data_IF_315851438985
#
_entry.id   IF_315851438985
#
_cell.length_a   1.000
_cell.length_b   1.000
_cell.length_c   1.000
_cell.angle_alpha   90.00
_cell.angle_beta   90.00
_cell.angle_gamma   90.00
#
_symmetry.space_group_name_H-M   'P 1'
#
loop_
_entity.id
_entity.type
_entity.pdbx_description
1 polymer ?
#
# COMPACT_ATOMS: atom_id res chain seq x y z
N UNK A 1 -13.61 13.80 2.81
CA UNK A 1 -12.87 12.42 3.37
C UNK A 1 -11.28 12.11 2.21
N UNK A 2 -10.23 11.61 3.05
CA UNK A 2 -8.93 11.38 2.24
C UNK A 2 -9.17 10.31 1.77
N UNK A 3 -8.90 9.74 0.54
CA UNK A 3 -8.83 8.70 -0.18
C UNK A 3 -7.48 8.22 -0.48
N UNK A 4 -5.97 9.02 -0.39
CA UNK A 4 -5.17 8.38 -1.00
C UNK A 4 -4.12 9.56 -0.45
N UNK A 5 -2.92 10.04 -0.44
CA UNK A 5 -1.84 10.82 0.50
C UNK A 5 -0.76 10.33 0.11
N UNK A 6 -0.02 11.38 -1.02
CA UNK A 6 1.79 11.41 -1.28
C UNK A 6 2.04 12.22 -0.81
N UNK A 7 3.16 11.98 -0.35
CA UNK A 7 4.14 12.69 0.31
C UNK A 7 5.30 12.44 0.40
N UNK A 8 6.41 12.90 1.24
CA UNK A 8 7.90 12.07 2.39
C UNK A 8 7.42 11.48 3.72
N UNK A 9 8.35 10.41 4.24
CA UNK A 9 7.73 10.34 5.31
C UNK A 9 9.22 11.15 6.47
N UNK A 10 8.04 11.72 7.30
CA UNK A 10 8.99 12.34 8.36
C UNK A 10 9.44 12.11 9.59
N UNK A 11 8.23 11.24 10.21
CA UNK A 11 8.43 10.34 11.07
C UNK A 11 8.27 8.66 11.06
N UNK A 12 8.64 8.13 11.47
CA UNK A 12 8.06 6.78 11.32
C UNK A 12 8.05 5.68 12.32
N UNK A 13 7.29 5.35 12.68
CA UNK A 13 7.05 4.61 14.04
C UNK A 13 6.23 3.22 13.76
N UNK A 14 6.35 2.04 14.66
CA UNK A 14 5.88 0.80 14.16
C UNK A 14 3.94 0.60 13.92
N UNK A 15 3.62 1.63 14.36
CA UNK A 15 1.88 1.52 14.39
C UNK A 15 1.89 2.77 13.37
N UNK A 16 2.23 3.83 13.17
CA UNK A 16 2.07 4.90 12.69
C UNK A 16 3.33 5.85 12.51
N UNK A 17 2.96 6.67 11.32
CA UNK A 17 3.76 7.06 10.16
C UNK A 17 3.03 8.83 9.94
N UNK A 18 4.52 9.69 9.99
CA UNK A 18 3.75 10.90 9.86
C UNK A 18 4.11 11.70 8.08
N UNK A 19 3.41 11.94 7.36
CA UNK A 19 3.63 12.25 5.86
C UNK A 19 3.76 13.71 5.86
N UNK A 20 4.56 14.14 5.14
CA UNK A 20 4.62 15.39 5.16
C UNK A 20 4.18 15.68 3.92
N UNK A 21 3.44 16.50 3.36
CA UNK A 21 2.27 16.66 1.85
C UNK A 21 2.49 18.67 1.65
N UNK A 22 3.32 18.84 1.36
CA UNK A 22 2.84 20.45 0.94
C UNK A 22 3.54 21.05 2.25
N UNK A 23 4.36 20.85 3.30
CA UNK A 23 4.77 21.45 4.44
C UNK A 23 3.21 21.52 5.39
N UNK A 24 2.65 20.11 5.34
CA UNK A 24 1.32 19.62 6.15
C UNK A 24 1.54 18.42 7.04
N UNK A 25 1.79 17.93 7.63
CA UNK A 25 2.40 16.58 8.71
C UNK A 25 0.92 16.01 8.80
N UNK A 26 0.98 14.56 8.04
CA UNK A 26 -0.44 14.15 8.58
C UNK A 26 -0.16 12.74 9.42
N UNK A 27 -0.38 12.45 9.90
CA UNK A 27 -0.40 11.28 11.28
C UNK A 27 -1.36 10.08 10.71
N UNK A 28 -1.02 9.01 10.59
CA UNK A 28 -1.36 7.95 9.64
C UNK A 28 -1.34 6.62 10.42
N UNK A 29 -2.57 6.26 10.87
CA UNK A 29 -1.89 4.82 11.23
C UNK A 29 -1.67 3.78 10.44
N UNK A 30 -0.46 2.89 10.55
CA UNK A 30 -0.54 1.68 9.37
C UNK A 30 -0.32 0.51 10.40
N UNK A 31 -0.46 -0.74 9.60
CA UNK A 31 -0.56 -2.08 10.18
C UNK A 31 1.10 -2.11 10.19
N UNK A 32 1.70 -3.04 10.78
CA UNK A 32 2.86 -3.46 10.57
C UNK A 32 3.51 -4.12 9.67
N UNK A 33 2.51 -4.62 8.41
CA UNK A 33 3.12 -5.24 7.54
C UNK A 33 3.49 -3.98 6.41
N UNK A 34 2.33 -2.72 6.70
CA UNK A 34 2.54 -1.82 6.03
C UNK A 34 4.04 -1.16 6.25
N UNK A 35 4.37 -0.93 7.49
CA UNK A 35 5.36 -0.56 8.41
C UNK A 35 6.79 -0.75 7.73
N UNK A 36 6.83 -2.60 7.29
CA UNK A 36 7.91 -2.71 6.81
C UNK A 36 8.06 -2.69 5.03
N UNK A 37 6.98 -2.39 4.79
CA UNK A 37 6.60 -2.49 3.13
C UNK A 37 7.55 -0.88 2.49
N UNK A 38 7.14 0.06 3.96
CA UNK A 38 7.49 1.35 3.92
C UNK A 38 9.28 1.83 3.55
N UNK A 39 9.75 2.01 2.86
CA UNK A 39 11.16 2.89 2.56
C UNK A 39 11.32 3.62 3.98
N UNK A 40 12.50 4.43 3.48
CA UNK A 40 13.61 5.10 4.50
C UNK A 40 12.88 6.19 5.31
N UNK A 41 13.44 7.22 5.94
CA UNK A 41 12.88 8.30 6.54
C UNK A 41 13.29 9.42 5.10
N UNK A 42 12.50 10.24 4.82
CA UNK A 42 12.39 11.53 3.96
C UNK A 42 12.31 10.68 2.59
N UNK A 43 12.06 9.59 2.04
CA UNK A 43 11.46 9.31 1.04
C UNK A 43 10.30 9.26 0.52
N UNK A 44 9.68 9.64 -0.59
CA UNK A 44 8.41 9.72 -0.97
C UNK A 44 7.63 8.21 -1.31
N UNK A 45 6.52 8.01 -0.52
CA UNK A 45 5.47 7.50 -0.50
C UNK A 45 4.30 7.73 -0.60
N UNK A 46 3.51 6.69 -1.44
CA UNK A 46 2.01 6.53 -1.92
C UNK A 46 1.20 5.63 -0.97
N UNK A 47 0.55 6.53 0.29
CA UNK A 47 -0.45 5.65 1.16
C UNK A 47 -2.00 5.66 0.56
N UNK A 48 -3.06 4.21 0.61
CA UNK A 48 -4.09 4.30 0.11
C UNK A 48 -4.37 4.55 1.46
N UNK A 49 -5.31 5.61 2.11
CA UNK A 49 -5.77 6.39 3.19
C UNK A 49 -7.70 5.12 3.45
N UNK A 50 -7.89 5.42 4.66
CA UNK A 50 -9.26 5.18 5.23
C UNK A 50 -9.78 6.18 5.70
N UNK A 51 -10.15 7.35 5.72
CA UNK A 51 -10.82 8.12 6.89
C UNK A 51 -11.44 7.81 8.15
N UNK A 52 -11.14 7.32 9.11
CA UNK A 52 -12.26 7.14 10.22
C UNK A 52 -12.99 8.49 10.90
N UNK A 53 -13.99 9.26 11.00
CA UNK A 53 -14.72 10.01 11.71
C UNK A 53 -15.47 10.02 12.22
N UNK A 54 -15.15 10.16 13.63
CA UNK A 54 -16.40 10.96 14.54
C UNK A 54 -16.38 12.38 14.95
N UNK A 55 -17.21 12.23 16.06
CA UNK A 55 -17.54 13.55 16.79
C UNK A 55 -16.29 14.37 17.15
N UNK A 56 -15.40 13.39 18.06
CA UNK A 56 -14.28 13.93 18.86
C UNK A 56 -12.84 13.54 17.85
N UNK A 57 -12.77 12.61 17.06
CA UNK A 57 -11.48 12.71 16.45
C UNK A 57 -11.83 11.72 14.69
N UNK A 58 -10.44 12.40 14.27
CA UNK A 58 -10.04 12.19 13.05
C UNK A 58 -8.90 11.33 12.91
N UNK A 59 -9.55 10.01 12.52
CA UNK A 59 -8.18 9.14 12.44
C UNK A 59 -7.77 9.05 10.95
N UNK A 60 -6.44 8.75 10.59
CA UNK A 60 -6.09 8.52 8.89
C UNK A 60 -5.82 7.06 9.43
N UNK A 61 -6.34 5.68 8.41
CA UNK A 61 -5.46 4.44 8.16
C UNK A 61 -5.13 4.27 7.09
N UNK A 62 -3.80 3.95 7.11
CA UNK A 62 -2.92 4.01 5.76
C UNK A 62 -2.66 2.59 5.31
N UNK A 63 -2.80 2.40 3.93
CA UNK A 63 -2.21 1.09 3.85
C UNK A 63 -1.59 1.14 2.38
N UNK A 64 -0.77 0.25 1.92
CA UNK A 64 0.28 -0.15 0.59
C UNK A 64 -0.64 -0.31 -0.38
N UNK A 65 -1.18 -1.77 0.08
CA UNK A 65 -2.06 -2.28 -1.03
C UNK A 65 -3.50 -1.95 -1.15
N UNK A 66 -4.74 -2.06 -1.87
CA UNK A 66 -5.93 -1.76 -2.14
C UNK A 66 -6.57 -2.86 -1.31
N UNK A 67 -5.87 -4.02 -1.63
CA UNK A 67 -6.24 -4.96 -1.15
C UNK A 67 -6.27 -5.26 0.86
N UNK A 68 -5.35 -5.12 1.27
CA UNK A 68 -5.17 -4.29 2.66
C UNK A 68 -6.40 -3.51 3.05
N UNK A 69 -6.31 -2.43 2.67
CA UNK A 69 -7.44 -1.71 2.33
C UNK A 69 -8.81 -1.90 2.61
N UNK A 70 -9.44 -2.69 1.57
CA UNK A 70 -10.67 -3.01 1.39
C UNK A 70 -10.86 -4.44 2.53
N UNK A 71 -9.70 -4.81 2.97
CA UNK A 71 -10.17 -6.10 4.21
C UNK A 71 -10.49 -5.26 5.18
N UNK A 72 -9.35 -4.55 5.68
CA UNK A 72 -9.68 -3.12 6.71
C UNK A 72 -11.06 -2.98 7.09
N UNK A 73 -11.78 -2.35 6.15
CA UNK A 73 -13.06 -2.01 5.81
C UNK A 73 -14.36 -2.66 5.62
N UNK A 74 -14.00 -4.49 5.58
CA UNK A 74 -14.60 -5.42 5.84
C UNK A 74 -14.68 -5.78 7.45
N UNK A 75 -13.61 -5.61 7.84
CA UNK A 75 -13.45 -5.95 9.00
C UNK A 75 -14.52 -4.73 10.12
N UNK A 76 -13.66 -3.54 9.56
CA UNK A 76 -14.55 -2.38 10.58
C UNK A 76 -15.87 -2.41 10.56
N UNK A 77 -16.62 -3.12 9.38
CA UNK A 77 -17.98 -3.66 9.33
C UNK A 77 -18.57 -4.68 9.97
N UNK A 78 -17.84 -5.33 10.83
CA UNK A 78 -18.16 -6.67 11.64
C UNK A 78 -18.27 -5.88 13.20
N UNK A 79 -19.45 -6.60 13.87
CA UNK A 79 -19.78 -6.20 15.43
C UNK A 79 -18.82 -6.38 16.34
N UNK A 80 -18.35 -5.17 16.79
CA UNK A 80 -17.44 -5.21 17.62
C UNK A 80 -15.80 -5.35 17.57
N UNK A 81 -15.83 -5.45 16.04
CA UNK A 81 -14.30 -5.02 15.42
C UNK A 81 -14.21 -3.27 15.44
N UNK A 82 -13.48 -2.85 16.40
CA UNK A 82 -12.77 -1.25 16.02
C UNK A 82 -11.83 -1.15 15.39
N UNK A 83 -11.49 0.00 14.68
CA UNK A 83 -10.29 0.30 13.70
C UNK A 83 -8.92 -0.11 14.30
N UNK A 84 -8.50 -0.21 15.61
CA UNK A 84 -7.27 -0.46 16.24
C UNK A 84 -7.11 -1.93 16.60
N UNK A 85 -8.97 -2.28 16.50
CA UNK A 85 -8.20 -3.65 16.52
C UNK A 85 -8.41 -4.73 15.28
N UNK A 86 -8.42 -4.06 14.33
CA UNK A 86 -8.65 -4.15 12.61
C UNK A 86 -7.22 -4.03 12.52
N UNK A 87 -6.74 -3.05 13.05
CA UNK A 87 -5.29 -2.83 12.35
C UNK A 87 -4.35 -3.59 12.89
N UNK A 88 -4.73 -4.26 14.36
CA UNK A 88 -3.69 -5.26 14.83
C UNK A 88 -4.05 -7.01 13.91
N UNK A 89 -5.36 -7.11 13.91
CA UNK A 89 -5.91 -8.62 13.28
C UNK A 89 -4.21 -8.21 11.82
N UNK A 90 -4.50 -7.09 11.17
CA UNK A 90 -3.43 -7.09 9.81
C UNK A 90 -2.18 -6.61 9.97
N UNK A 91 -1.88 -6.40 11.13
CA UNK A 91 -0.32 -6.65 12.03
C UNK A 91 -0.40 -8.28 12.10
N UNK A 92 -1.51 -8.54 12.89
CA UNK A 92 -0.41 -10.08 13.01
C UNK A 92 -0.85 -11.54 11.88
N UNK A 93 -1.67 -11.13 11.07
CA UNK A 93 -1.78 -12.24 10.01
C UNK A 93 -1.84 -10.93 8.74
N UNK A 94 -1.66 -11.96 7.34
CA UNK A 94 -1.08 -10.58 6.16
C UNK A 94 -2.82 -11.40 4.96
N UNK A 95 -3.03 -10.59 4.29
CA UNK A 95 -4.12 -10.28 4.18
C UNK A 95 -4.73 -11.87 3.53
N UNK A 96 -3.31 -12.48 2.65
CA UNK A 96 -3.53 -14.16 1.90
C UNK A 96 -3.56 -14.95 3.25
N UNK A 97 -3.39 -15.02 4.58
CA UNK A 97 -3.42 -15.67 5.26
C UNK A 97 -4.84 -15.49 6.07
N UNK A 98 -5.06 -14.31 6.36
CA UNK A 98 -6.79 -13.99 6.85
C UNK A 98 -7.72 -14.54 6.17
N UNK A 99 -7.60 -14.39 4.91
CA UNK A 99 -8.73 -15.17 3.83
C UNK A 99 -8.96 -16.27 4.07
N UNK A 100 -8.03 -17.36 3.84
CA UNK A 100 -8.52 -18.65 4.24
C UNK A 100 -8.59 -19.43 5.82
N UNK A 101 -8.07 -17.95 6.30
CA UNK A 101 -8.29 -18.68 8.13
C UNK A 101 -9.96 -18.36 8.21
N UNK A 102 -10.77 -17.24 7.54
CA UNK A 102 -11.91 -17.08 7.52
C UNK A 102 -12.51 -17.74 6.78
N UNK A 103 -12.04 -18.72 5.80
CA UNK A 103 -13.07 -19.23 5.11
C UNK A 103 -12.68 -20.94 5.70
N UNK A 104 -12.00 -21.20 6.31
CA UNK A 104 -12.10 -22.32 7.10
C UNK A 104 -12.26 -22.45 8.31
N UNK A 105 -13.19 -20.87 8.89
CA UNK A 105 -13.43 -21.30 10.04
C UNK A 105 -12.54 -21.24 11.02
N UNK A 106 -11.25 -21.16 11.06
CA UNK A 106 -10.47 -21.28 12.30
C UNK A 106 -9.69 -20.43 12.96
N UNK A 107 -11.38 -20.19 13.91
CA UNK A 107 -11.16 -19.61 15.21
C UNK A 107 -9.66 -19.69 15.95
N UNK A 108 -9.05 -20.64 16.24
CA UNK A 108 -7.48 -20.78 16.76
C UNK A 108 -6.21 -19.75 16.37
N UNK A 109 -6.23 -20.12 14.96
CA UNK A 109 -5.46 -18.56 14.31
C UNK A 109 -5.81 -17.29 14.75
N UNK A 110 -7.15 -17.19 14.80
CA UNK A 110 -7.40 -15.70 14.85
C UNK A 110 -7.34 -15.13 16.63
N UNK A 111 -7.42 -16.44 17.27
CA UNK A 111 -7.76 -15.83 18.52
C UNK A 111 -6.12 -16.10 19.67
N UNK A 112 -5.08 -16.38 18.53
CA UNK A 112 -3.67 -16.00 18.62
C UNK A 112 -3.41 -14.41 18.56
N UNK A 113 -4.50 -13.30 17.85
CA UNK A 113 -3.83 -12.08 18.11
C UNK A 113 -4.37 -11.59 19.29
N UNK A 114 -3.69 -10.75 19.72
CA UNK A 114 -4.09 -10.20 20.79
C UNK A 114 -4.90 -9.26 21.35
N UNK A 115 -6.01 -9.27 21.93
CA UNK A 115 -7.37 -8.52 21.74
C UNK A 115 -8.45 -9.26 21.03
N UNK A 116 -8.48 -10.44 20.54
CA UNK A 116 -9.30 -11.01 19.49
C UNK A 116 -9.76 -12.29 20.61
N UNK A 117 -10.89 -12.12 21.04
CA UNK A 117 -11.46 -13.25 21.88
C UNK A 117 -12.57 -14.11 21.18
N UNK A 118 -12.94 -15.54 21.59
CA UNK A 118 -13.58 -16.34 20.98
C UNK A 118 -14.57 -15.58 20.50
N UNK A 119 -15.58 -14.94 20.96
CA UNK A 119 -16.84 -14.34 20.56
C UNK A 119 -16.70 -13.78 19.40
N UNK A 120 -15.94 -12.64 19.16
CA UNK A 120 -14.96 -11.96 18.79
C UNK A 120 -14.60 -12.53 17.29
N UNK A 121 -13.60 -13.69 17.71
CA UNK A 121 -13.40 -14.87 16.61
C UNK A 121 -14.55 -15.28 15.20
N UNK A 122 -15.37 -15.68 16.23
CA UNK A 122 -16.78 -16.39 15.65
C UNK A 122 -17.09 -14.91 14.75
N UNK A 123 -17.77 -13.95 15.31
CA UNK A 123 -18.15 -12.84 14.94
C UNK A 123 -17.57 -12.57 13.52
N UNK A 124 -15.92 -12.21 13.65
CA UNK A 124 -14.87 -12.10 12.59
C UNK A 124 -15.28 -13.12 11.77
N UNK A 125 -15.19 -14.41 11.46
CA UNK A 125 -15.56 -15.49 10.60
C UNK A 125 -16.83 -15.52 9.92
N UNK A 126 -18.27 -15.00 10.85
CA UNK A 126 -19.79 -15.29 10.18
C UNK A 126 -19.97 -13.64 9.54
N UNK A 127 -19.51 -12.60 9.96
CA UNK A 127 -20.13 -11.37 9.60
C UNK A 127 -18.99 -11.00 8.24
N UNK A 128 -18.55 -10.92 8.64
CA UNK A 128 -17.36 -10.34 7.22
C UNK A 128 -17.07 -11.44 5.84
N UNK A 129 -17.57 -13.12 6.12
CA UNK A 129 -17.46 -14.07 5.33
C UNK A 129 -18.15 -13.56 4.06
N UNK A 130 -19.94 -12.94 4.85
CA UNK A 130 -21.04 -12.82 3.35
C UNK A 130 -20.38 -11.67 2.47
N UNK A 131 -19.50 -10.59 2.91
CA UNK A 131 -19.43 -9.23 2.67
C UNK A 131 -17.71 -9.35 1.42
N UNK A 132 -16.79 -10.29 2.10
CA UNK A 132 -15.73 -10.45 1.64
C UNK A 132 -15.67 -11.56 0.48
N UNK A 133 -17.01 -12.36 0.43
CA UNK A 133 -17.30 -13.15 -0.88
C UNK A 133 -18.12 -12.28 -2.18
N UNK A 134 -18.18 -11.11 -1.90
CA UNK A 134 -18.92 -10.11 -3.08
C UNK A 134 -17.99 -8.92 -3.37
N UNK A 135 -16.65 -8.76 -2.80
CA UNK A 135 -15.64 -7.81 -3.09
C UNK A 135 -14.95 -8.66 -3.30
N UNK A 136 -14.25 -9.88 -3.17
CA UNK A 136 -12.80 -10.69 -3.94
C UNK A 136 -13.90 -11.82 -5.02
N UNK A 137 -14.76 -11.98 -5.17
CA UNK A 137 -15.20 -13.21 -6.49
C UNK A 137 -14.66 -12.01 -7.68
N UNK A 138 -14.66 -10.66 -7.68
CA UNK A 138 -13.48 -9.95 -8.23
C UNK A 138 -11.84 -10.00 -8.43
N UNK A 139 -11.50 -11.35 -8.52
CA UNK A 139 -10.10 -11.33 -8.79
C UNK A 139 -9.73 -10.01 -9.44
N UNK A 140 -8.68 -9.42 -9.10
CA UNK A 140 -8.12 -8.34 -9.91
C UNK A 140 -6.87 -9.34 -10.89
N UNK A 141 -7.22 -9.62 -12.14
CA UNK A 141 -6.66 -10.09 -12.83
C UNK A 141 -5.02 -9.87 -12.25
N UNK A 142 -4.42 -10.74 -11.72
CA UNK A 142 -2.61 -10.36 -11.63
C UNK A 142 -2.27 -10.94 -13.11
N UNK A 143 -1.70 -9.97 -13.53
CA UNK A 143 -0.78 -10.14 -14.24
C UNK A 143 0.48 -10.66 -13.57
N UNK A 144 0.86 -12.21 -13.75
CA UNK A 144 2.16 -12.32 -13.46
C UNK A 144 3.25 -11.77 -14.46
N UNK A 145 3.63 -10.72 -14.14
CA UNK A 145 5.21 -10.50 -14.80
C UNK A 145 6.09 -10.68 -12.74
N UNK A 146 6.75 -11.49 -12.91
CA UNK A 146 8.15 -11.71 -13.52
C UNK A 146 9.48 -10.91 -12.28
N UNK A 147 10.10 -11.79 -12.19
CA UNK A 147 10.63 -11.70 -10.94
C UNK A 147 11.82 -10.09 -11.81
N UNK A 148 11.54 -9.22 -11.15
CA UNK A 148 13.12 -7.73 -10.61
C UNK A 148 11.81 -6.99 -9.80
N UNK A 149 12.08 -6.43 -8.10
CA UNK A 149 11.20 -5.19 -7.74
C UNK A 149 12.65 -4.05 -8.26
N UNK A 150 12.32 -3.41 -9.43
CA UNK A 150 12.79 -2.05 -9.77
C UNK A 150 11.80 -1.20 -9.09
N UNK A 151 11.69 -0.34 -7.66
CA UNK A 151 10.80 0.80 -7.48
C UNK A 151 11.75 2.04 -8.51
N UNK A 152 11.61 2.15 -9.64
CA UNK A 152 12.13 3.45 -10.21
C UNK A 152 10.78 4.20 -10.53
N UNK A 153 9.99 5.14 -10.32
CA UNK A 153 9.93 6.25 -10.79
C UNK A 153 8.15 5.68 -12.07
N UNK A 154 7.32 6.33 -10.99
CA UNK A 154 6.08 6.70 -11.93
C UNK A 154 6.05 8.29 -12.08
N UNK A 155 6.14 8.73 -13.32
CA UNK A 155 6.50 10.07 -14.24
C UNK A 155 4.85 10.29 -13.98
N UNK A 156 4.57 11.35 -13.01
CA UNK A 156 3.44 11.76 -13.06
C UNK A 156 3.02 12.47 -14.41
N UNK A 157 2.90 12.20 -15.64
CA UNK A 157 2.42 12.96 -16.67
C UNK A 157 0.83 13.31 -16.17
N UNK A 158 0.50 14.56 -16.09
CA UNK A 158 -0.74 15.77 -16.59
C UNK A 158 -2.00 15.12 -17.82
N UNK A 159 -2.85 14.72 -16.65
CA UNK A 159 -4.07 14.62 -17.46
C UNK A 159 -4.21 16.10 -17.81
N UNK A 160 -3.97 16.48 -19.38
CA UNK A 160 -4.33 17.63 -19.46
C UNK A 160 -5.56 17.36 -20.94
N UNK A 161 -6.41 17.77 -20.77
CA UNK A 161 -7.94 17.38 -21.42
C UNK A 161 -7.55 17.60 -23.00
N UNK A 162 -8.44 16.35 -23.59
CA UNK A 162 -9.32 17.09 -25.09
C UNK A 162 -9.74 15.69 -25.75
N UNK A 163 -11.30 16.06 -25.65
CA UNK A 163 -12.22 15.07 -26.21
C UNK A 163 -11.86 15.55 -27.39
N UNK A 164 -12.37 14.27 -28.70
CA UNK A 164 -13.00 14.53 -29.70
C UNK A 164 -12.18 13.58 -31.05
N UNK A 165 -13.11 12.33 -31.62
CA UNK A 165 -12.78 11.42 -32.60
C UNK A 165 -11.83 11.76 -33.64
N UNK A 166 -11.00 10.71 -34.47
CA UNK A 166 -11.94 10.57 -35.72
C UNK A 166 -10.92 8.98 -36.18
N UNK A 167 -11.34 8.27 -36.70
CA UNK A 167 -10.52 7.13 -37.68
C UNK A 167 -9.77 7.73 -38.87
N UNK A 168 -8.87 7.51 -38.55
CA UNK A 168 -8.47 6.99 -40.44
C UNK A 168 -7.28 6.30 -40.19
N UNK A 169 -7.36 5.21 -40.95
CA UNK A 169 -6.15 4.65 -41.49
C UNK A 169 -5.30 5.30 -42.76
N UNK A 170 -4.12 5.36 -42.57
CA UNK A 170 -3.07 5.06 -43.98
C UNK A 170 -1.45 4.98 -44.09
N UNK A 171 -0.92 4.53 -44.33
CA UNK A 171 0.25 4.35 -45.03
C UNK A 171 1.61 5.41 -44.76
N UNK A 172 2.36 4.85 -44.41
CA UNK A 172 4.09 5.09 -45.25
C UNK A 172 4.78 6.60 -45.01
N UNK A 173 5.67 6.18 -43.80
CA UNK A 173 7.21 6.30 -44.63
C UNK A 173 8.33 5.93 -43.77
N UNK A 174 8.58 4.71 -44.15
CA UNK A 174 10.53 4.52 -43.89
C UNK A 174 11.25 6.31 -44.43
N UNK A 175 11.59 6.70 -43.48
CA UNK A 175 12.94 7.45 -43.42
C UNK A 175 14.25 6.93 -41.79
N UNK A 176 15.02 6.23 -42.63
CA UNK A 176 15.97 6.15 -41.44
C UNK A 176 16.57 7.02 -41.08
N UNK A 177 17.03 7.35 -40.02
CA UNK A 177 18.27 8.17 -39.78
C UNK A 177 18.71 7.42 -38.09
N UNK A 178 19.58 7.14 -38.61
CA UNK A 178 21.29 6.99 -38.07
C UNK A 178 21.24 7.77 -37.25
N UNK A 179 21.25 7.94 -35.67
CA UNK A 179 22.10 8.84 -34.55
C UNK A 179 23.36 7.57 -33.72
N UNK A 180 24.31 8.23 -34.42
CA UNK A 180 25.66 8.14 -33.61
C UNK A 180 25.87 8.22 -32.16
N UNK A 181 26.26 6.97 -31.73
CA UNK A 181 26.90 7.22 -30.40
C UNK A 181 27.27 8.57 -29.45
N UNK A 182 26.83 8.42 -28.05
CA UNK A 182 27.50 9.61 -27.36
C UNK A 182 27.95 8.70 -25.90
N UNK A 183 28.67 9.25 -25.44
CA UNK A 183 29.89 9.22 -25.02
C UNK A 183 29.29 8.21 -23.02
N UNK A 184 29.67 6.91 -22.55
CA UNK A 184 29.47 6.49 -21.49
C UNK A 184 30.80 7.66 -20.54
N UNK A 185 29.90 8.79 -19.33
CA UNK A 185 30.98 8.70 -18.62
C UNK A 185 31.32 8.06 -17.49
N UNK A 186 33.22 8.26 -17.85
CA UNK A 186 33.99 7.22 -17.16
C UNK A 186 34.00 8.05 -15.41
N UNK A 187 33.80 7.20 -14.31
CA UNK A 187 33.59 7.47 -12.94
C UNK A 187 34.15 6.60 -12.14
N UNK A 188 35.22 6.73 -12.35
CA UNK A 188 36.34 5.86 -11.63
C UNK A 188 37.16 6.49 -10.42
N UNK A 189 37.39 6.17 -9.58
CA UNK A 189 38.01 6.47 -7.89
C UNK A 189 38.06 7.69 -7.43
N UNK A 190 37.54 7.68 -6.30
CA UNK A 190 38.24 7.75 -5.04
C UNK A 190 37.95 6.96 -4.06
N UNK A 191 38.29 6.13 -3.51
CA UNK A 191 38.66 5.39 -1.95
C UNK A 191 39.60 5.43 -1.34
N UNK A 192 39.54 6.45 -0.40
CA UNK A 192 40.89 6.55 0.74
C UNK A 192 40.61 5.59 1.67
N UNK A 193 41.63 4.32 1.71
CA UNK A 193 41.91 3.74 2.66
C UNK A 193 42.92 4.51 3.00
N UNK A 194 43.19 5.12 4.72
CA UNK A 194 43.53 5.06 5.86
C UNK A 194 42.84 5.41 7.01
N UNK A 195 43.16 4.63 8.14
CA UNK A 195 43.54 5.14 9.34
C UNK A 195 43.24 3.75 10.48
N UNK A 196 44.28 3.03 10.60
CA UNK A 196 44.81 2.05 11.42
C UNK A 196 45.46 2.95 12.75
N UNK A 197 45.16 2.66 13.76
CA UNK A 197 46.07 2.98 15.49
C UNK A 197 44.77 3.84 16.32
N UNK A 198 44.10 3.51 17.09
CA UNK A 198 44.61 3.44 18.48
C UNK A 198 43.45 2.90 19.30
#
# INVERSE_FOLDING_TARGET
MIGHLRGKISDKRPNQVVVDVGGVGYEVFIPLSTFYALGELHQDVNLLIHTHVREDTLALYGFVTSREKQLFEVLLSASGVGPVLALKILSGMSVEELLPAIRAGDLARLTTIPGVGRKTAERIVVDPYSKIRRFWARRPASKSLGTHCDVKEFPVRRCAQASHGKNSSSSGRDVGMSITALPIPQWEEDIPDSEVLK
#
